data_IF_559402285229
#
_entry.id   IF_559402285229
#
_cell.length_a   1.000
_cell.length_b   1.000
_cell.length_c   1.000
_cell.angle_alpha   90.00
_cell.angle_beta   90.00
_cell.angle_gamma   90.00
#
_symmetry.space_group_name_H-M   'P 1'
#
loop_
_entity.id
_entity.type
_entity.pdbx_description
1 polymer ?
#
# COMPACT_ATOMS: atom_id res chain seq x y z
N UNK A 1 -15.34 -22.26 7.52
CA UNK A 1 -14.48 -22.31 6.90
C UNK A 1 -13.85 -21.04 6.87
N UNK A 2 -12.51 -20.69 6.00
CA UNK A 2 -12.05 -19.82 6.31
C UNK A 2 -12.33 -18.86 5.07
N UNK A 3 -12.59 -17.05 5.36
CA UNK A 3 -12.65 -16.51 4.19
C UNK A 3 -11.61 -15.36 3.81
N UNK A 4 -11.39 -15.41 2.43
CA UNK A 4 -10.56 -14.50 2.00
C UNK A 4 -11.68 -13.71 1.33
N UNK A 5 -10.85 -11.85 1.53
CA UNK A 5 -11.79 -10.76 1.01
C UNK A 5 -10.83 -10.31 0.43
N UNK A 6 -10.34 -9.72 -1.17
CA UNK A 6 -9.60 -8.99 -1.48
C UNK A 6 -10.23 -7.40 -2.47
N UNK A 7 -9.89 -6.25 -2.26
CA UNK A 7 -10.25 -5.46 -2.88
C UNK A 7 -10.63 -5.52 -4.36
N UNK A 8 -11.94 -5.23 -4.70
CA UNK A 8 -12.47 -5.59 -6.02
C UNK A 8 -11.74 -4.98 -7.51
N UNK A 9 -10.90 -4.05 -6.51
CA UNK A 9 -9.88 -2.90 -8.04
C UNK A 9 -9.24 -4.11 -8.69
N UNK A 10 -8.81 -4.88 -7.73
CA UNK A 10 -7.64 -5.95 -8.44
C UNK A 10 -7.50 -7.15 -9.03
N UNK A 11 -7.22 -7.69 -10.17
CA UNK A 11 -7.33 -9.03 -10.44
C UNK A 11 -5.83 -9.69 -10.45
N UNK A 12 -5.72 -10.82 -10.85
CA UNK A 12 -5.01 -11.78 -11.04
C UNK A 12 -5.16 -12.33 -12.33
N UNK A 13 -4.15 -12.58 -13.40
CA UNK A 13 -4.36 -12.81 -14.42
C UNK A 13 -3.03 -13.63 -15.15
N UNK A 14 -2.85 -14.17 -16.44
CA UNK A 14 -1.65 -14.64 -17.03
C UNK A 14 -0.24 -13.68 -17.25
N UNK A 15 -0.91 -12.25 -17.24
CA UNK A 15 0.43 -11.49 -17.68
C UNK A 15 0.35 -10.41 -16.09
N UNK A 16 0.22 -10.91 -15.07
CA UNK A 16 0.29 -10.20 -13.77
C UNK A 16 -0.99 -10.30 -13.15
N UNK A 17 -0.96 -9.43 -11.65
CA UNK A 17 -2.21 -8.59 -11.02
C UNK A 17 -2.23 -7.54 -11.63
N UNK A 18 -3.29 -6.92 -11.75
CA UNK A 18 -3.65 -5.67 -12.51
C UNK A 18 -4.74 -5.12 -11.93
N UNK A 19 -4.82 -3.63 -12.29
CA UNK A 19 -6.18 -2.99 -12.10
C UNK A 19 -6.23 -1.91 -12.89
N UNK A 20 -7.06 -1.44 -12.80
CA UNK A 20 -7.62 -0.29 -14.14
C UNK A 20 -7.11 0.96 -13.63
N UNK A 21 -6.51 1.73 -14.32
CA UNK A 21 -6.00 3.02 -14.43
C UNK A 21 -6.81 4.13 -14.58
N UNK A 22 -6.27 5.18 -14.11
CA UNK A 22 -7.35 6.32 -14.60
C UNK A 22 -8.43 6.81 -15.73
N UNK A 23 -7.42 5.84 -16.52
CA UNK A 23 -8.51 5.92 -18.12
C UNK A 23 -9.29 4.41 -17.98
N UNK A 24 -9.19 3.52 -17.20
CA UNK A 24 -10.05 2.10 -17.29
C UNK A 24 -9.57 1.09 -18.12
N UNK A 25 -8.11 1.37 -18.29
CA UNK A 25 -6.84 0.72 -19.22
C UNK A 25 -6.26 -0.49 -17.84
N UNK A 26 -6.84 -1.57 -18.15
CA UNK A 26 -5.84 -2.33 -17.00
C UNK A 26 -3.99 -2.55 -17.58
N UNK A 27 -3.56 -3.03 -16.16
CA UNK A 27 -2.08 -2.07 -16.36
C UNK A 27 -2.10 -2.90 -14.84
N UNK A 28 -0.66 -3.16 -14.67
CA UNK A 28 0.05 -4.02 -14.01
C UNK A 28 0.28 -3.27 -12.35
N UNK A 29 0.03 -3.75 -11.36
CA UNK A 29 -0.52 -2.83 -10.18
C UNK A 29 1.33 -3.09 -9.47
N UNK A 30 1.66 -4.51 -9.12
CA UNK A 30 2.83 -4.20 -8.42
C UNK A 30 4.24 -4.09 -8.95
N UNK A 31 4.66 -2.68 -8.34
CA UNK A 31 6.01 -1.93 -8.93
C UNK A 31 6.74 -2.81 -7.45
N UNK A 32 7.83 -3.05 -8.02
CA UNK A 32 8.91 -3.52 -7.08
C UNK A 32 9.95 -2.71 -6.82
N UNK A 33 10.52 -2.55 -5.61
CA UNK A 33 11.89 -1.52 -5.31
C UNK A 33 12.52 -1.84 -6.34
N UNK A 34 13.20 -0.41 -7.14
CA UNK A 34 14.18 -0.70 -8.41
C UNK A 34 13.21 -0.25 -9.43
N UNK A 35 11.83 -0.14 -9.90
CA UNK A 35 11.34 -0.18 -10.77
C UNK A 35 11.16 1.65 -11.09
N UNK A 36 10.91 2.08 -10.19
CA UNK A 36 11.28 3.66 -9.81
C UNK A 36 12.48 4.57 -8.61
N UNK A 37 12.33 3.78 -7.73
CA UNK A 37 13.98 4.21 -6.87
C UNK A 37 13.63 3.11 -5.82
N UNK A 38 14.62 3.96 -5.33
CA UNK A 38 14.52 3.20 -3.73
C UNK A 38 13.84 3.60 -2.47
N UNK A 39 12.47 4.22 -2.44
CA UNK A 39 11.55 4.79 -1.14
C UNK A 39 10.37 3.70 -1.17
N UNK A 40 10.20 2.27 -0.48
CA UNK A 40 9.45 1.89 -0.40
C UNK A 40 7.88 2.06 -0.25
N UNK A 41 7.50 3.10 0.68
CA UNK A 41 6.49 4.33 0.65
C UNK A 41 5.95 4.75 -0.50
N UNK A 42 6.84 5.13 -1.28
CA UNK A 42 6.47 6.10 -2.54
C UNK A 42 5.73 4.74 -3.67
N UNK A 43 6.07 3.77 -3.45
CA UNK A 43 5.89 2.95 -4.65
C UNK A 43 4.62 2.08 -4.32
N UNK A 44 4.60 1.98 -2.48
CA UNK A 44 2.79 1.67 -2.10
C UNK A 44 1.79 2.92 -1.77
N UNK A 45 2.33 4.18 -2.35
CA UNK A 45 1.42 5.15 -2.65
C UNK A 45 1.50 4.96 -4.12
N UNK A 46 1.85 5.02 -4.94
CA UNK A 46 1.79 4.80 -6.39
C UNK A 46 0.86 3.41 -6.56
N UNK A 47 1.30 2.39 -5.78
CA UNK A 47 0.23 1.27 -5.74
C UNK A 47 -1.31 1.21 -5.52
N UNK A 48 -1.13 2.28 -4.44
CA UNK A 48 -2.38 2.92 -4.01
C UNK A 48 -3.24 3.84 -4.90
N UNK A 49 -2.66 4.61 -5.60
CA UNK A 49 -3.31 5.40 -6.09
C UNK A 49 -3.82 4.89 -7.73
N UNK A 50 -3.08 3.80 -8.19
CA UNK A 50 -3.42 3.14 -9.27
C UNK A 50 -4.92 2.10 -9.10
N UNK A 51 -4.73 1.63 -7.59
CA UNK A 51 -5.80 1.04 -7.17
C UNK A 51 -7.03 1.32 -7.28
N UNK A 52 -6.86 2.70 -6.85
CA UNK A 52 -7.72 3.79 -6.68
C UNK A 52 -8.63 4.47 -8.15
N UNK A 53 -7.34 4.14 -9.21
CA UNK A 53 -7.86 5.23 -10.20
C UNK A 53 -7.49 6.26 -10.66
N UNK A 54 -6.31 6.59 -9.65
CA UNK A 54 -6.09 8.43 -9.80
C UNK A 54 -5.17 8.54 -10.80
N UNK A 55 -4.67 7.68 -10.71
CA UNK A 55 -3.09 7.89 -12.11
C UNK A 55 -3.27 6.61 -12.98
N UNK A 56 -2.50 7.29 -13.96
CA UNK A 56 -1.87 6.22 -15.45
C UNK A 56 -1.21 5.28 -15.23
N UNK A 57 -0.72 4.36 -16.08
CA UNK A 57 0.23 3.82 -16.03
C UNK A 57 1.41 4.51 -16.76
N UNK A 58 1.25 5.19 -17.67
CA UNK A 58 1.91 6.45 -18.17
C UNK A 58 2.59 7.73 -17.75
N UNK A 59 1.98 7.74 -16.45
CA UNK A 59 2.02 8.97 -15.36
C UNK A 59 3.51 8.56 -14.59
N UNK A 60 4.06 7.25 -14.76
CA UNK A 60 4.87 6.58 -13.95
C UNK A 60 5.94 6.04 -14.60
N UNK A 61 6.23 5.92 -16.05
CA UNK A 61 7.06 5.63 -17.24
C UNK A 61 8.78 6.39 -16.82
N UNK A 62 9.40 5.72 -16.98
CA UNK A 62 10.98 6.13 -17.01
C UNK A 62 11.27 7.60 -17.97
N UNK A 63 11.87 8.54 -17.99
CA UNK A 63 12.35 9.17 -18.69
C UNK A 63 10.53 10.33 -19.29
N UNK A 64 9.67 10.05 -18.82
CA UNK A 64 9.04 10.56 -19.36
C UNK A 64 8.24 12.07 -17.88
N UNK A 65 8.97 12.75 -18.71
CA UNK A 65 8.39 14.12 -17.21
C UNK A 65 6.95 14.31 -17.62
N UNK A 66 6.73 14.33 -15.75
CA UNK A 66 5.34 15.25 -15.81
C UNK A 66 4.63 16.64 -15.86
N UNK A 67 3.47 16.80 -16.63
CA UNK A 67 3.49 18.06 -17.21
C UNK A 67 3.16 19.05 -16.10
N UNK A 68 4.40 19.96 -15.64
CA UNK A 68 4.25 20.38 -14.25
C UNK A 68 3.02 21.88 -14.42
N UNK A 69 1.99 21.83 -15.55
CA UNK A 69 1.01 23.14 -15.70
C UNK A 69 -0.45 22.39 -15.17
N UNK A 70 -0.06 21.27 -14.61
CA UNK A 70 -1.54 20.58 -14.67
C UNK A 70 -1.03 19.91 -13.13
N UNK A 71 -1.93 19.76 -11.93
CA UNK A 71 -2.18 19.49 -10.81
C UNK A 71 -1.79 18.52 -10.58
N UNK A 72 -1.75 17.72 -11.52
CA UNK A 72 -1.14 15.84 -11.05
C UNK A 72 0.13 15.60 -11.65
N UNK A 73 0.55 16.38 -12.85
CA UNK A 73 1.64 16.84 -12.97
C UNK A 73 3.04 17.31 -11.76
N UNK A 74 2.23 18.35 -11.48
CA UNK A 74 3.01 18.91 -10.12
C UNK A 74 3.23 17.83 -9.16
N UNK A 75 2.20 17.15 -8.48
CA UNK A 75 2.26 16.60 -7.69
C UNK A 75 3.23 15.01 -7.58
N UNK A 76 3.34 14.48 -9.43
CA UNK A 76 4.09 13.43 -9.13
C UNK A 76 5.49 14.02 -9.33
N UNK A 77 5.99 15.52 -10.22
CA UNK A 77 7.17 16.02 -10.37
C UNK A 77 7.95 15.99 -8.69
N UNK A 78 6.90 16.30 -7.72
CA UNK A 78 7.54 16.81 -6.61
C UNK A 78 7.89 15.25 -6.05
N UNK A 79 7.00 14.29 -5.89
CA UNK A 79 7.67 13.08 -5.23
C UNK A 79 8.55 11.90 -5.97
N UNK A 80 8.40 12.32 -7.16
CA UNK A 80 9.67 11.62 -8.09
C UNK A 80 11.24 11.99 -8.60
N UNK A 81 10.93 13.62 -8.39
CA UNK A 81 12.09 14.40 -8.75
C UNK A 81 12.53 15.11 -7.79
N UNK A 82 11.80 16.04 -7.21
CA UNK A 82 11.88 16.72 -5.87
C UNK A 82 12.68 16.30 -4.75
N UNK A 83 11.69 14.66 -4.22
CA UNK A 83 11.99 14.13 -3.13
C UNK A 83 12.82 13.02 -3.72
N UNK A 84 13.79 12.86 -4.45
CA UNK A 84 14.40 12.11 -5.09
C UNK A 84 15.16 11.08 -4.45
N UNK A 85 15.81 11.32 -3.24
CA UNK A 85 17.20 10.47 -2.26
C UNK A 85 16.21 10.03 -1.27
N UNK A 86 14.90 9.33 -1.23
CA UNK A 86 14.67 9.05 0.53
C UNK A 86 15.54 7.71 0.82
N UNK A 87 17.02 7.99 1.36
CA UNK A 87 17.56 6.94 2.05
C UNK A 87 16.96 6.53 3.47
N UNK A 88 15.98 7.43 4.31
CA UNK A 88 15.55 6.40 5.26
C UNK A 88 14.06 6.21 5.35
N UNK A 89 13.01 6.03 4.39
CA UNK A 89 12.09 6.21 4.32
C UNK A 89 11.05 7.27 4.53
N UNK A 90 10.11 7.28 4.29
CA UNK A 90 9.48 8.39 4.07
C UNK A 90 8.03 8.42 5.83
N UNK A 91 8.27 9.52 6.79
CA UNK A 91 7.32 9.20 7.50
C UNK A 91 6.19 9.88 7.26
N UNK A 92 4.87 8.92 7.84
CA UNK A 92 3.31 9.27 6.95
C UNK A 92 3.09 10.34 7.64
N UNK A 93 3.40 11.46 8.83
CA UNK A 93 3.18 12.29 9.19
C UNK A 93 3.38 13.50 7.81
N UNK A 94 5.13 13.70 7.84
CA UNK A 94 5.40 14.65 6.47
C UNK A 94 4.79 14.12 5.27
N UNK A 95 4.60 12.65 5.34
CA UNK A 95 4.11 12.19 3.86
C UNK A 95 2.78 12.72 3.47
N UNK A 96 1.58 12.80 4.84
CA UNK A 96 0.14 12.73 4.69
C UNK A 96 0.03 14.76 3.84
N UNK A 97 1.04 15.27 5.00
CA UNK A 97 1.25 16.87 5.29
C UNK A 97 1.39 16.71 3.62
N UNK A 98 2.24 16.85 3.15
CA UNK A 98 3.26 16.75 1.67
C UNK A 98 2.25 16.80 0.61
N UNK A 99 1.50 15.67 0.48
CA UNK A 99 0.08 14.99 -0.64
C UNK A 99 -1.13 16.05 -0.22
N UNK A 100 -1.23 16.59 0.86
CA UNK A 100 -2.89 17.24 1.08
C UNK A 100 -2.33 18.93 0.79
N UNK A 101 -0.73 18.73 0.79
CA UNK A 101 -0.40 20.63 -0.09
C UNK A 101 -0.52 20.45 -1.33
N UNK A 102 -0.32 19.45 -1.99
CA UNK A 102 -0.10 19.48 -3.48
C UNK A 102 -1.73 19.95 -3.89
N UNK A 103 -1.39 20.26 -4.81
CA UNK A 103 -3.12 20.59 -5.61
C UNK A 103 -3.80 20.11 -6.19
N UNK A 104 -3.34 18.90 -6.53
CA UNK A 104 -3.74 17.29 -6.64
C UNK A 104 -5.28 16.55 -6.26
N UNK A 105 -6.55 16.48 -6.65
CA UNK A 105 -7.88 16.48 -6.31
C UNK A 105 -7.81 14.86 -5.41
N UNK A 106 -6.42 14.97 -4.27
CA UNK A 106 -6.80 13.59 -3.52
C UNK A 106 -6.23 13.86 -1.88
N UNK A 107 -6.53 13.41 -0.88
CA UNK A 107 -6.29 13.74 0.55
C UNK A 107 -5.75 12.35 0.89
N UNK A 108 -4.63 12.46 1.20
CA UNK A 108 -4.07 11.75 2.02
C UNK A 108 -4.29 11.57 3.70
N UNK A 109 -5.01 10.73 4.38
CA UNK A 109 -5.22 10.46 5.84
C UNK A 109 -3.81 9.82 6.94
N UNK A 110 -3.19 10.10 7.78
CA UNK A 110 -2.44 9.48 8.45
C UNK A 110 -3.44 8.90 10.06
N UNK A 111 -3.44 8.38 9.75
CA UNK A 111 -3.55 7.29 11.20
C UNK A 111 -2.84 6.44 11.87
N UNK A 112 -2.90 6.54 13.49
CA UNK A 112 -1.87 5.48 14.46
C UNK A 112 -2.63 5.50 15.58
N UNK A 113 -3.42 4.23 15.19
CA UNK A 113 -4.08 3.39 16.29
C UNK A 113 -3.14 2.98 17.11
N UNK A 114 -3.57 3.09 18.61
CA UNK A 114 -2.79 2.25 19.78
C UNK A 114 -2.50 0.91 20.11
N UNK A 115 -3.89 0.32 19.72
CA UNK A 115 -3.38 -1.09 19.88
C UNK A 115 -3.59 -1.99 18.75
N UNK A 116 -3.11 -3.27 19.07
CA UNK A 116 -3.14 -4.23 17.50
C UNK A 116 -4.10 -4.49 17.41
N UNK A 117 -5.20 -4.71 17.73
CA UNK A 117 -6.61 -4.86 17.30
C UNK A 117 -7.20 -3.40 16.71
N UNK A 118 -6.83 -2.18 17.33
CA UNK A 118 -7.61 -1.15 16.71
C UNK A 118 -7.15 -0.95 15.24
N UNK A 119 -5.47 -1.44 14.95
CA UNK A 119 -5.00 -1.54 13.56
C UNK A 119 -5.83 -2.46 12.38
N UNK A 120 -5.61 -3.78 12.89
CA UNK A 120 -6.44 -4.63 11.98
C UNK A 120 -7.99 -4.20 11.94
N UNK A 121 -8.78 -3.70 13.50
CA UNK A 121 -10.16 -3.02 12.50
C UNK A 121 -10.31 -1.66 11.71
N UNK A 122 -8.87 -1.13 11.97
CA UNK A 122 -8.60 -0.08 10.76
C UNK A 122 -8.63 -0.53 8.94
N UNK A 123 -7.95 -1.59 9.19
CA UNK A 123 -7.61 -2.52 7.57
C UNK A 123 -9.13 -2.72 7.19
N UNK A 124 -9.65 -3.56 8.05
CA UNK A 124 -10.88 -3.99 7.85
C UNK A 124 -11.61 -3.28 7.29
N UNK A 125 -11.81 -1.85 8.18
CA UNK A 125 -12.72 -1.17 7.61
C UNK A 125 -12.47 -0.34 6.32
N UNK A 126 -11.43 -0.05 5.92
CA UNK A 126 -11.22 0.28 4.56
C UNK A 126 -11.21 -0.51 3.79
N UNK A 127 -10.48 -2.18 3.52
CA UNK A 127 -10.86 -3.09 3.12
C UNK A 127 -12.24 -3.31 2.62
N UNK A 128 -13.48 -3.47 3.71
CA UNK A 128 -15.04 -3.80 3.53
C UNK A 128 -15.14 -2.39 2.28
N UNK A 129 -14.91 -1.03 2.44
CA UNK A 129 -15.17 -0.02 1.36
C UNK A 129 -13.83 -0.16 0.53
N UNK A 130 -13.29 -1.61 -0.03
CA UNK A 130 -12.61 -1.23 -1.27
C UNK A 130 -11.47 -0.28 -1.41
N UNK A 131 -10.93 0.36 -0.24
CA UNK A 131 -9.99 0.97 -0.11
C UNK A 131 -8.83 0.36 0.45
N UNK A 132 -7.73 0.48 -0.33
CA UNK A 132 -6.20 -0.15 0.00
C UNK A 132 -5.64 0.65 1.29
N UNK A 133 -4.77 0.26 2.30
CA UNK A 133 -4.26 0.80 3.46
C UNK A 133 -2.66 0.50 3.17
N UNK A 134 -1.90 2.22 3.33
CA UNK A 134 -0.90 2.12 3.48
C UNK A 134 -0.07 1.18 4.65
N UNK A 135 0.45 0.26 4.88
CA UNK A 135 0.62 0.12 6.26
C UNK A 135 2.15 0.28 6.56
N UNK A 136 2.70 0.59 7.70
CA UNK A 136 4.29 0.86 8.52
C UNK A 136 4.00 -0.55 9.29
N UNK A 137 4.93 -1.70 8.85
CA UNK A 137 5.57 -2.51 9.96
C UNK A 137 6.73 -2.16 10.31
N UNK A 138 7.28 -2.51 11.60
CA UNK A 138 8.19 -2.56 12.18
C UNK A 138 8.91 -3.88 12.34
N UNK A 139 10.02 -3.79 12.29
CA UNK A 139 10.93 -4.92 13.38
C UNK A 139 12.80 -5.05 13.69
N UNK A 140 12.81 -6.01 14.20
CA UNK A 140 14.34 -5.83 14.57
C UNK A 140 15.23 -5.29 13.53
N UNK A 141 15.67 -3.78 13.58
CA UNK A 141 16.43 -3.00 12.84
C UNK A 141 16.19 -2.52 11.41
N UNK A 142 14.91 -2.11 11.63
CA UNK A 142 13.89 -1.81 10.32
C UNK A 142 12.28 -1.36 9.93
N UNK A 143 12.11 -0.67 9.97
CA UNK A 143 10.49 -0.69 9.34
C UNK A 143 10.67 -0.44 7.78
N UNK A 144 9.14 -0.88 7.35
CA UNK A 144 8.82 -1.48 6.05
C UNK A 144 7.67 -1.11 5.87
N UNK A 145 7.47 -0.55 4.43
CA UNK A 145 5.78 -0.13 3.77
C UNK A 145 5.50 -1.36 3.04
N UNK A 146 3.89 -1.29 3.57
CA UNK A 146 3.33 -1.97 2.56
C UNK A 146 2.15 -1.71 2.07
N UNK A 147 1.00 -2.07 0.73
CA UNK A 147 0.42 -1.99 0.57
C UNK A 147 -0.89 -2.98 1.18
N UNK A 148 -2.08 -3.00 1.93
CA UNK A 148 -2.89 -3.98 2.65
C UNK A 148 -3.93 -3.84 1.48
N UNK A 149 -3.94 -4.99 0.72
CA UNK A 149 -5.17 -5.26 0.09
C UNK A 149 -6.60 -5.70 -0.05
N UNK A 150 -6.38 -6.88 1.35
CA UNK A 150 -7.15 -7.74 1.64
C UNK A 150 -7.10 -8.36 3.10
N UNK A 151 -8.24 -8.98 3.26
CA UNK A 151 -7.96 -9.78 4.77
C UNK A 151 -8.43 -11.23 4.75
N UNK A 152 -8.34 -12.15 5.74
CA UNK A 152 -8.43 -13.28 5.59
C UNK A 152 -9.39 -13.22 7.06
N UNK A 153 -10.82 -14.05 7.19
CA UNK A 153 -11.37 -14.07 8.13
C UNK A 153 -11.53 -15.48 8.73
N UNK A 154 -11.84 -16.39 9.61
CA UNK A 154 -11.78 -17.87 10.43
C UNK A 154 -13.16 -17.96 10.48
N UNK A 155 -13.95 -19.06 11.02
CA UNK A 155 -15.16 -19.34 10.94
C UNK A 155 -15.56 -18.90 12.32
N UNK A 156 -14.81 -18.60 12.75
CA UNK A 156 -15.71 -17.13 13.98
C UNK A 156 -15.56 -15.79 13.80
N UNK A 157 -15.38 -15.52 12.07
CA UNK A 157 -15.02 -13.97 12.11
C UNK A 157 -13.70 -13.33 12.16
N UNK A 158 -12.83 -14.16 13.22
CA UNK A 158 -11.69 -13.36 13.52
C UNK A 158 -10.90 -13.32 12.15
N UNK A 159 -10.32 -11.98 11.97
CA UNK A 159 -9.21 -11.52 11.19
C UNK A 159 -8.02 -12.66 11.47
N UNK A 160 -7.24 -13.31 10.77
CA UNK A 160 -6.14 -14.30 10.47
C UNK A 160 -4.96 -13.63 9.90
N UNK A 161 -5.48 -13.08 8.80
CA UNK A 161 -4.59 -12.44 7.68
C UNK A 161 -4.22 -11.08 7.70
N UNK A 162 -3.72 -10.40 6.91
CA UNK A 162 -3.80 -9.58 6.52
C UNK A 162 -2.84 -9.81 5.07
N UNK A 163 -3.51 -9.75 3.52
CA UNK A 163 -2.64 -9.45 2.32
C UNK A 163 -2.47 -8.73 2.17
N UNK A 164 -0.92 -8.20 1.46
CA UNK A 164 -0.43 -7.33 0.97
C UNK A 164 0.50 -7.61 -0.45
N UNK A 165 0.76 -6.23 -0.84
CA UNK A 165 1.65 -5.92 -1.81
C UNK A 165 3.04 -5.55 -1.31
N UNK A 166 3.61 -6.38 -1.11
CA UNK A 166 5.49 -5.81 -0.99
C UNK A 166 6.07 -5.51 -2.09
N UNK A 167 6.51 -4.00 -1.87
CA UNK A 167 7.50 -3.49 -3.43
C UNK A 167 8.83 -3.89 -2.76
N UNK A 168 8.97 -4.29 -2.11
CA UNK A 168 10.41 -5.44 -1.69
C UNK A 168 10.72 -6.69 -2.18
N UNK A 169 9.37 -7.64 -1.90
CA UNK A 169 9.38 -8.40 -2.84
C UNK A 169 9.21 -9.03 -4.29
N UNK A 170 9.25 -10.19 -5.10
CA UNK A 170 9.37 -10.20 -6.49
C UNK A 170 7.66 -10.23 -6.92
N UNK A 171 7.01 -9.79 -7.95
CA UNK A 171 5.78 -9.79 -7.93
C UNK A 171 5.18 -11.02 -8.00
N UNK A 172 3.65 -10.90 -8.02
CA UNK A 172 3.03 -12.10 -7.33
C UNK A 172 2.50 -12.84 -8.73
N UNK A 173 2.62 -14.35 -8.83
CA UNK A 173 2.41 -15.07 -10.55
C UNK A 173 0.79 -15.76 -9.57
N UNK A 174 0.70 -16.40 -8.75
CA UNK A 174 -0.27 -17.26 -8.45
C UNK A 174 -1.28 -16.79 -7.46
N UNK A 175 -1.22 -15.72 -6.98
CA UNK A 175 -2.10 -14.98 -5.72
C UNK A 175 -2.01 -13.50 -6.33
N UNK A 176 -2.64 -12.90 -5.67
CA UNK A 176 -3.43 -11.22 -5.66
C UNK A 176 -2.59 -10.64 -4.52
N UNK A 177 -1.93 -11.26 -4.00
CA UNK A 177 -0.88 -10.45 -3.05
C UNK A 177 0.78 -11.49 -3.46
N UNK A 178 1.61 -10.91 -2.65
CA UNK A 178 2.84 -11.09 -2.76
C UNK A 178 3.68 -11.01 -1.25
N UNK A 179 2.90 -11.03 0.01
CA UNK A 179 2.87 -11.09 1.31
C UNK A 179 1.49 -10.82 1.87
N UNK A 180 1.85 -11.85 3.27
CA UNK A 180 1.08 -11.69 3.91
C UNK A 180 1.17 -11.32 5.48
N UNK A 181 0.21 -10.91 6.55
CA UNK A 181 0.80 -10.85 7.72
C UNK A 181 0.14 -11.27 8.34
N UNK A 182 0.50 -12.61 9.29
CA UNK A 182 -0.22 -13.35 9.86
C UNK A 182 -0.70 -12.62 11.05
N UNK A 183 -1.46 -12.12 11.63
CA UNK A 183 -2.24 -11.81 12.82
C UNK A 183 -2.89 -12.73 14.02
N UNK A 184 -3.18 -13.80 13.78
CA UNK A 184 -3.37 -14.70 14.36
C UNK A 184 -2.38 -14.71 15.73
N UNK A 185 -3.47 -14.34 16.80
CA UNK A 185 -2.86 -14.02 18.04
C UNK A 185 -1.77 -15.14 18.73
N UNK A 186 -1.05 -14.20 18.72
CA UNK A 186 0.60 -14.37 19.34
C UNK A 186 1.20 -13.40 20.55
N UNK A 187 0.98 -14.48 21.76
CA UNK A 187 2.06 -13.82 22.62
C UNK A 187 1.82 -12.27 22.85
N UNK A 188 2.48 -12.47 24.31
CA UNK A 188 2.97 -10.58 24.43
C UNK A 188 4.54 -10.50 24.24
N UNK A 189 4.68 -10.31 22.91
CA UNK A 189 5.89 -9.47 22.17
C UNK A 189 6.06 -8.53 21.90
N UNK A 190 7.45 -8.05 21.42
CA UNK A 190 6.94 -6.51 20.93
C UNK A 190 6.91 -6.77 19.19
N UNK A 191 7.17 -7.68 18.80
CA UNK A 191 6.78 -7.93 17.25
C UNK A 191 5.79 -9.08 17.02
N UNK A 192 4.62 -8.89 17.79
CA UNK A 192 3.50 -10.09 17.83
C UNK A 192 2.98 -10.91 16.39
N UNK A 193 3.24 -10.56 15.14
CA UNK A 193 2.99 -10.87 13.94
C UNK A 193 4.06 -11.32 13.45
N UNK A 194 3.52 -12.33 12.36
CA UNK A 194 4.41 -12.49 11.38
C UNK A 194 3.91 -12.17 10.03
N UNK A 195 5.27 -11.31 9.55
CA UNK A 195 5.52 -10.80 7.92
C UNK A 195 5.73 -12.41 7.21
N UNK A 196 5.55 -12.59 6.19
CA UNK A 196 5.12 -13.77 5.10
C UNK A 196 5.67 -13.64 3.88
N UNK A 197 6.67 -13.55 3.31
CA UNK A 197 6.56 -13.95 1.63
C UNK A 197 7.17 -15.10 0.96
N UNK A 198 7.43 -15.16 0.07
CA UNK A 198 8.09 -16.18 -0.37
C UNK A 198 9.25 -16.73 -0.04
N UNK A 199 10.04 -15.27 0.35
CA UNK A 199 11.80 -15.68 0.37
C UNK A 199 11.94 -15.59 2.23
N UNK A 200 10.93 -14.40 3.07
CA UNK A 200 11.48 -14.48 4.13
C UNK A 200 10.50 -14.77 5.28
N UNK A 201 10.43 -14.25 6.47
CA UNK A 201 9.67 -14.84 7.34
C UNK A 201 9.79 -14.54 8.93
N UNK A 202 9.57 -13.65 9.21
CA UNK A 202 9.86 -13.05 10.37
C UNK A 202 9.17 -12.03 11.35
N UNK A 203 9.42 -11.50 12.55
CA UNK A 203 8.30 -10.93 13.32
C UNK A 203 8.41 -9.44 13.25
N UNK A 204 6.95 -9.19 13.15
CA UNK A 204 6.77 -7.27 13.09
C UNK A 204 5.83 -6.95 14.06
N UNK A 205 5.60 -5.97 14.31
CA UNK A 205 4.55 -5.05 14.72
C UNK A 205 4.32 -4.11 13.87
N UNK A 206 3.03 -3.72 13.81
CA UNK A 206 2.12 -3.13 12.87
C UNK A 206 2.45 -1.53 13.52
N UNK A 207 2.36 -0.44 12.78
CA UNK A 207 2.64 0.62 13.33
C UNK A 207 1.65 1.73 12.74
N UNK A 208 2.16 2.88 12.06
CA UNK A 208 1.43 4.36 11.31
C UNK A 208 0.87 3.56 9.72
N UNK A 209 0.03 4.10 9.50
CA UNK A 209 -1.10 3.94 8.16
C UNK A 209 -1.44 5.27 7.58
N UNK A 210 -1.26 4.84 6.15
CA UNK A 210 -1.89 5.85 5.54
C UNK A 210 -2.93 5.61 4.65
N UNK A 211 -3.85 6.27 4.48
CA UNK A 211 -4.97 6.18 3.44
C UNK A 211 -5.40 7.06 1.87
N UNK A 212 -5.35 7.22 0.95
CA UNK A 212 -5.31 7.72 -0.10
C UNK A 212 -6.40 7.76 -0.41
N UNK A 213 -7.25 8.76 -0.53
CA UNK A 213 -8.71 9.13 -1.39
C UNK A 213 -8.68 10.03 -1.92
N UNK A 214 -10.08 10.30 -2.87
CA UNK A 214 -10.71 11.49 -3.87
C UNK A 214 -10.76 12.77 -2.39
N UNK A 215 -10.25 13.40 -3.21
CA UNK A 215 -11.17 15.09 -2.39
C UNK A 215 -12.19 14.99 -2.43
N UNK A 216 -13.25 14.08 -3.38
CA UNK A 216 -14.97 14.55 -3.74
C UNK A 216 -15.16 12.78 -3.74
N UNK A 217 -15.69 12.79 -2.17
CA UNK A 217 -16.97 12.12 -1.92
C UNK A 217 -17.74 12.85 -0.64
N UNK A 218 -18.44 13.62 -0.97
CA UNK A 218 -19.98 13.85 -0.38
C UNK A 218 -20.81 13.67 -1.18
#
# INVERSE_FOLDING_TARGET
MATIQIIDSIRLNRIGLQTKDANGKWVNIHKQQGDLDGACSIYSLIMAMLCQRMIEEQDIQLYKFPDRRTPKGKFLYHFFYEQGFVQNGYNYTALAREINKQPFEIRAIHKRPRTNDDRIELIEQFVDQNIPVIISTEFNGGAHALLAIGIERDEEDIITKIFCLDPGAPSPKVSSWNCFIDVSKEGKSQYPFYYVTEINTYKVTLDDMLIIEHKNFD
#
